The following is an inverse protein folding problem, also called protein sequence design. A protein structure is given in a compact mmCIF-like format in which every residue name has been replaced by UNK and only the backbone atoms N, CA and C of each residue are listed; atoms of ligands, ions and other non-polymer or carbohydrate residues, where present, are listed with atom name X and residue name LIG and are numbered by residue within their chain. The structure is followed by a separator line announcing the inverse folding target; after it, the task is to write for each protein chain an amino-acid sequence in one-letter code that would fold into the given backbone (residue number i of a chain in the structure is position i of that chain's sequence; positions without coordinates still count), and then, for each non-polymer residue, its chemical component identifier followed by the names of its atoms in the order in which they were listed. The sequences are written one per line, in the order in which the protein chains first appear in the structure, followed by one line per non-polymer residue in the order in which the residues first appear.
data_IF_307232000123
#
_entry.id   IF_307232000123
#
_cell.length_a   1.000
_cell.length_b   1.000
_cell.length_c   1.000
_cell.angle_alpha   90.00
_cell.angle_beta   90.00
_cell.angle_gamma   90.00
#
_symmetry.space_group_name_H-M   'P 1'
#
loop_
_entity.id
_entity.type
_entity.pdbx_description
1 polymer ?
#
# COMPACT_ATOMS: atom_id res chain seq x y z
N UNK A 1 -56.18 -1.66 -58.66
CA UNK A 1 -55.57 -0.44 -59.30
C UNK A 1 -54.24 -1.01 -59.92
N UNK A 2 -53.84 -1.07 -60.73
CA UNK A 2 -52.66 -1.79 -61.33
C UNK A 2 -51.43 -1.88 -61.04
N UNK A 3 -50.94 -2.99 -60.99
CA UNK A 3 -49.20 -2.79 -62.04
C UNK A 3 -47.67 -2.40 -61.71
N UNK A 4 -46.53 -2.95 -61.31
CA UNK A 4 -45.98 -3.61 -61.89
C UNK A 4 -44.65 -4.02 -60.97
N UNK A 5 -44.44 -5.78 -61.11
CA UNK A 5 -44.16 -6.34 -61.82
C UNK A 5 -42.34 -6.15 -62.19
N UNK A 6 -41.84 -7.01 -61.66
CA UNK A 6 -40.55 -7.89 -61.95
C UNK A 6 -39.91 -8.90 -61.73
N UNK A 7 -39.98 -9.77 -62.40
CA UNK A 7 -39.86 -11.04 -62.23
C UNK A 7 -38.66 -11.90 -62.60
N UNK A 8 -37.80 -12.48 -62.03
CA UNK A 8 -36.91 -13.13 -62.81
C UNK A 8 -36.96 -14.77 -61.83
N UNK A 9 -37.01 -16.07 -62.95
CA UNK A 9 -37.48 -17.21 -63.20
C UNK A 9 -36.44 -18.00 -62.75
N UNK A 10 -36.56 -19.08 -62.08
CA UNK A 10 -35.89 -20.23 -62.35
C UNK A 10 -35.58 -21.40 -61.91
N UNK A 11 -36.67 -22.67 -62.06
CA UNK A 11 -36.78 -23.80 -61.23
C UNK A 11 -35.26 -25.03 -61.92
N UNK A 12 -35.01 -25.50 -61.20
CA UNK A 12 -34.73 -26.90 -61.63
C UNK A 12 -33.41 -27.47 -60.15
N UNK A 13 -33.90 -28.54 -59.58
CA UNK A 13 -33.31 -29.81 -60.07
C UNK A 13 -32.31 -30.15 -59.31
N UNK A 14 -32.06 -31.15 -58.44
CA UNK A 14 -30.76 -31.69 -57.93
C UNK A 14 -30.39 -32.75 -59.07
N UNK A 15 -29.02 -32.82 -59.26
CA UNK A 15 -28.53 -33.72 -59.95
C UNK A 15 -27.04 -33.94 -59.20
N UNK A 16 -27.33 -35.29 -59.00
CA UNK A 16 -26.02 -35.89 -58.24
C UNK A 16 -25.10 -36.39 -58.95
N UNK A 17 -24.01 -35.97 -58.25
CA UNK A 17 -22.75 -36.04 -58.83
C UNK A 17 -21.30 -36.53 -57.73
N UNK A 18 -20.35 -36.99 -58.58
CA UNK A 18 -19.70 -38.64 -58.11
C UNK A 18 -18.94 -38.05 -56.28
N UNK A 19 -18.84 -38.97 -55.39
CA UNK A 19 -18.06 -39.34 -54.62
C UNK A 19 -17.12 -39.56 -54.90
N UNK A 20 -15.95 -38.28 -54.52
CA UNK A 20 -14.48 -38.36 -55.05
C UNK A 20 -14.20 -39.73 -53.92
N UNK A 21 -13.63 -40.97 -53.74
CA UNK A 21 -13.00 -41.46 -52.55
C UNK A 21 -11.88 -41.09 -52.24
N UNK A 22 -11.46 -40.16 -51.09
CA UNK A 22 -10.65 -39.96 -50.61
C UNK A 22 -10.01 -41.10 -49.80
N UNK A 23 -8.61 -41.29 -50.79
CA UNK A 23 -7.91 -42.24 -49.69
C UNK A 23 -7.01 -41.57 -48.63
N UNK A 24 -7.69 -42.96 -47.78
CA UNK A 24 -7.32 -42.51 -46.21
C UNK A 24 -5.88 -43.22 -46.66
N UNK A 25 -4.87 -42.62 -46.24
CA UNK A 25 -3.38 -42.73 -46.15
C UNK A 25 -3.38 -43.12 -44.73
N UNK A 26 -3.07 -44.47 -44.15
CA UNK A 26 -2.93 -44.78 -42.87
C UNK A 26 -1.99 -44.21 -42.19
N UNK A 27 -2.42 -43.36 -41.09
CA UNK A 27 -2.11 -42.89 -39.83
C UNK A 27 -0.21 -42.95 -39.67
N UNK A 28 -1.00 -44.74 -39.62
CA UNK A 28 1.29 -45.14 -39.00
C UNK A 28 1.78 -44.75 -40.45
N UNK A 29 1.91 -45.16 -41.66
CA UNK A 29 2.56 -44.31 -42.86
C UNK A 29 3.33 -42.56 -42.52
N UNK A 30 2.55 -42.09 -41.90
CA UNK A 30 2.96 -40.68 -42.32
C UNK A 30 4.03 -39.95 -41.05
N UNK A 31 3.85 -41.35 -39.48
CA UNK A 31 4.40 -41.04 -38.37
C UNK A 31 6.20 -42.02 -39.18
N UNK A 32 6.12 -42.64 -39.57
CA UNK A 32 6.95 -43.35 -40.00
C UNK A 32 8.15 -42.37 -41.11
N UNK A 33 7.22 -41.46 -41.52
CA UNK A 33 8.44 -40.72 -42.39
C UNK A 33 8.93 -39.33 -42.00
N UNK A 34 8.25 -39.18 -40.72
CA UNK A 34 8.67 -38.01 -40.28
C UNK A 34 9.82 -38.24 -39.36
N UNK A 35 9.78 -39.65 -38.49
CA UNK A 35 10.80 -40.68 -37.77
C UNK A 35 12.25 -40.80 -38.67
N UNK A 36 12.23 -40.87 -39.58
CA UNK A 36 12.94 -41.16 -40.55
C UNK A 36 13.91 -39.48 -40.88
N UNK A 37 12.76 -38.37 -42.02
CA UNK A 37 12.99 -36.97 -41.89
C UNK A 37 13.84 -36.81 -40.91
N UNK A 38 13.54 -37.54 -39.60
CA UNK A 38 14.09 -37.16 -38.24
C UNK A 38 15.71 -36.92 -38.18
N UNK A 39 15.62 -38.12 -38.16
CA UNK A 39 17.58 -39.15 -38.13
C UNK A 39 18.04 -38.05 -39.22
N UNK A 40 17.71 -38.12 -40.66
CA UNK A 40 18.16 -37.61 -41.92
C UNK A 40 18.87 -36.49 -41.02
N UNK A 41 18.19 -35.65 -40.88
CA UNK A 41 18.08 -33.95 -40.56
C UNK A 41 19.28 -33.96 -39.10
N UNK A 42 18.99 -34.47 -37.94
CA UNK A 42 20.20 -34.53 -37.14
C UNK A 42 21.31 -35.49 -37.24
N UNK A 43 21.45 -36.11 -38.35
CA UNK A 43 23.32 -36.94 -38.70
C UNK A 43 23.18 -36.08 -39.53
N UNK A 44 22.95 -34.80 -40.31
CA UNK A 44 23.41 -34.04 -41.22
C UNK A 44 23.70 -32.98 -40.41
N UNK A 45 23.36 -32.55 -39.30
CA UNK A 45 23.23 -31.42 -38.72
C UNK A 45 24.67 -32.15 -37.46
N UNK A 46 24.88 -33.18 -37.02
CA UNK A 46 26.38 -33.47 -36.74
C UNK A 46 26.92 -33.63 -37.17
N UNK A 47 26.78 -33.87 -38.53
CA UNK A 47 28.25 -34.02 -39.66
C UNK A 47 28.22 -32.68 -39.84
N UNK A 48 27.75 -31.82 -39.98
CA UNK A 48 28.34 -30.66 -40.42
C UNK A 48 28.57 -30.04 -38.96
N UNK A 49 28.58 -30.12 -38.18
CA UNK A 49 29.02 -29.39 -36.80
C UNK A 49 30.63 -29.94 -36.73
N UNK A 50 30.38 -31.37 -37.13
CA UNK A 50 31.67 -32.04 -36.70
C UNK A 50 33.06 -31.24 -37.97
N UNK A 51 32.41 -31.17 -39.24
CA UNK A 51 33.52 -30.44 -40.30
C UNK A 51 33.68 -29.01 -40.31
N UNK A 52 32.77 -28.28 -39.83
CA UNK A 52 32.86 -26.40 -39.55
C UNK A 52 32.78 -26.26 -38.16
N UNK A 53 32.41 -27.21 -37.28
CA UNK A 53 33.22 -25.73 -36.15
C UNK A 53 34.79 -25.90 -35.96
N UNK A 54 34.80 -24.65 -34.77
CA UNK A 54 35.91 -23.85 -34.48
C UNK A 54 36.94 -25.06 -33.73
N UNK A 55 38.14 -24.89 -34.78
CA UNK A 55 39.20 -25.75 -34.52
C UNK A 55 40.17 -24.49 -33.47
N UNK A 56 39.66 -25.09 -32.66
CA UNK A 56 40.65 -24.58 -30.80
C UNK A 56 41.88 -23.98 -31.11
N UNK A 57 42.52 -22.70 -31.24
CA UNK A 57 43.73 -22.43 -31.01
C UNK A 57 44.40 -22.63 -29.33
N UNK A 58 45.45 -23.72 -30.10
CA UNK A 58 46.42 -23.55 -28.47
C UNK A 58 46.82 -22.44 -27.95
N UNK A 59 45.79 -21.90 -26.63
CA UNK A 59 47.06 -20.89 -25.82
C UNK A 59 47.54 -22.09 -24.58
N UNK A 60 48.95 -21.60 -24.77
CA UNK A 60 49.95 -22.39 -23.60
C UNK A 60 49.22 -21.49 -22.12
N UNK A 61 49.18 -23.06 -21.42
CA UNK A 61 49.03 -22.67 -20.21
C UNK A 61 49.89 -22.15 -19.63
N UNK A 62 49.80 -20.80 -19.05
CA UNK A 62 50.47 -20.45 -18.02
C UNK A 62 49.76 -21.05 -16.54
N UNK A 63 50.99 -21.72 -15.69
CA UNK A 63 50.51 -22.24 -14.30
C UNK A 63 49.76 -20.81 -13.75
N UNK A 64 48.63 -20.80 -13.42
CA UNK A 64 47.81 -19.93 -12.67
C UNK A 64 47.56 -21.01 -11.27
N UNK A 65 48.38 -20.86 -10.25
CA UNK A 65 48.22 -21.03 -9.20
C UNK A 65 46.43 -20.73 -8.78
N UNK A 66 45.70 -21.23 -8.28
CA UNK A 66 44.37 -21.05 -7.66
C UNK A 66 44.60 -20.26 -6.63
N UNK A 67 44.24 -19.26 -6.35
CA UNK A 67 44.04 -18.05 -5.76
C UNK A 67 43.02 -18.76 -4.61
N UNK A 68 43.39 -18.67 -3.04
CA UNK A 68 42.30 -19.46 -2.47
C UNK A 68 41.54 -18.95 -2.28
N UNK A 69 39.77 -19.71 -2.91
CA UNK A 69 38.75 -19.40 -2.38
C UNK A 69 38.46 -18.62 -0.90
N UNK A 70 38.12 -17.45 -0.85
CA UNK A 70 37.78 -17.09 0.43
C UNK A 70 36.48 -18.09 1.26
N UNK A 71 36.80 -18.06 1.96
CA UNK A 71 35.85 -19.00 3.10
C UNK A 71 34.82 -18.40 3.84
N UNK A 72 33.23 -18.42 3.17
CA UNK A 72 32.60 -17.13 3.54
C UNK A 72 32.52 -17.50 5.36
N UNK A 73 32.93 -16.09 5.49
CA UNK A 73 32.67 -15.52 6.96
C UNK A 73 31.73 -16.10 7.58
N UNK A 74 31.82 -16.53 8.66
CA UNK A 74 30.26 -17.36 8.83
C UNK A 74 29.28 -16.15 9.69
N UNK A 75 28.00 -15.73 9.33
CA UNK A 75 27.01 -14.67 9.51
C UNK A 75 27.22 -14.32 11.09
N UNK A 76 27.50 -13.62 11.48
CA UNK A 76 27.62 -13.54 13.31
C UNK A 76 25.86 -14.05 13.73
N UNK A 77 25.87 -14.81 14.66
CA UNK A 77 24.84 -15.30 15.35
C UNK A 77 24.36 -14.48 15.49
N UNK A 78 22.53 -13.85 15.68
CA UNK A 78 21.60 -13.04 16.00
C UNK A 78 22.12 -12.81 17.27
N UNK A 79 22.31 -11.57 18.27
CA UNK A 79 22.44 -11.49 19.36
C UNK A 79 20.55 -12.30 20.00
N UNK A 80 20.96 -13.20 21.02
CA UNK A 80 19.38 -13.23 21.33
C UNK A 80 18.63 -11.83 21.85
N UNK A 81 19.79 -11.15 22.59
CA UNK A 81 19.22 -9.70 23.37
C UNK A 81 18.54 -8.46 22.49
N UNK A 82 18.76 -9.19 21.48
CA UNK A 82 18.65 -7.69 20.21
C UNK A 82 17.25 -8.16 19.28
N UNK A 83 16.61 -7.54 19.64
CA UNK A 83 14.91 -8.16 18.91
C UNK A 83 15.08 -6.98 17.38
N UNK A 84 14.25 -7.29 16.89
CA UNK A 84 14.55 -5.85 15.73
C UNK A 84 13.02 -6.15 14.70
N UNK A 85 12.55 -5.01 13.86
CA UNK A 85 11.40 -4.64 13.72
C UNK A 85 11.65 -3.35 12.63
N UNK A 86 11.16 -3.38 11.52
CA UNK A 86 10.91 -2.41 10.68
C UNK A 86 9.88 -1.92 10.76
N UNK A 87 9.60 -0.73 10.38
CA UNK A 87 7.96 -0.09 10.30
C UNK A 87 7.91 0.80 8.94
N UNK A 88 7.11 0.58 8.03
CA UNK A 88 6.53 1.51 7.29
C UNK A 88 5.47 2.29 7.49
N UNK A 89 5.17 3.85 6.98
CA UNK A 89 4.28 4.19 7.68
C UNK A 89 3.19 5.26 6.45
N UNK A 90 2.22 5.34 5.70
CA UNK A 90 1.47 6.02 5.09
C UNK A 90 0.25 7.20 5.16
N UNK A 91 0.01 8.02 4.35
CA UNK A 91 -0.87 8.76 4.58
C UNK A 91 -2.37 8.49 4.47
N UNK A 92 -3.21 8.92 3.74
CA UNK A 92 -4.72 8.76 4.05
C UNK A 92 -5.12 8.18 2.79
N UNK A 93 -5.78 7.02 3.09
CA UNK A 93 -6.72 6.11 2.04
C UNK A 93 -7.90 7.19 1.08
N UNK A 94 -7.72 8.29 0.83
CA UNK A 94 -9.08 8.78 0.73
C UNK A 94 -10.09 8.42 -0.54
N UNK A 95 -10.68 7.59 -0.51
CA UNK A 95 -10.94 7.02 -1.99
C UNK A 95 -12.70 7.68 -2.09
N UNK A 96 -12.21 8.73 -2.94
CA UNK A 96 -13.16 9.85 -3.90
C UNK A 96 -13.68 8.39 -4.81
N UNK A 97 -14.90 8.96 -5.20
CA UNK A 97 -15.95 8.21 -6.26
C UNK A 97 -15.06 8.04 -7.79
N UNK A 98 -14.07 8.35 -8.27
CA UNK A 98 -12.99 8.51 -8.92
C UNK A 98 -12.38 7.48 -8.67
N UNK A 99 -11.69 7.06 -7.29
CA UNK A 99 -10.79 6.29 -7.04
C UNK A 99 -11.44 4.77 -7.37
N UNK A 100 -12.61 4.70 -6.48
CA UNK A 100 -12.67 3.62 -6.83
C UNK A 100 -13.38 2.73 -8.66
N UNK A 101 -14.15 3.59 -8.51
CA UNK A 101 -14.48 3.81 -10.07
C UNK A 101 -13.72 3.60 -11.18
N UNK A 102 -12.13 4.04 -11.10
CA UNK A 102 -11.13 3.77 -11.93
C UNK A 102 -10.79 2.46 -11.64
N UNK A 103 -10.72 1.86 -10.19
CA UNK A 103 -10.06 1.11 -9.68
C UNK A 103 -10.93 -0.18 -10.40
N UNK A 104 -12.81 -0.12 -11.06
CA UNK A 104 -13.52 -1.44 -11.39
C UNK A 104 -12.89 -1.73 -12.77
N UNK A 105 -13.63 -3.04 -12.44
CA UNK A 105 -13.06 -3.65 -14.07
C UNK A 105 -14.30 -4.26 -14.72
N UNK A 106 -14.64 -4.42 -15.54
CA UNK A 106 -16.29 -4.27 -16.46
C UNK A 106 -16.47 -5.72 -16.20
N UNK A 107 -16.57 -6.56 -14.94
CA UNK A 107 -16.98 -7.38 -14.68
C UNK A 107 -17.49 -7.09 -12.80
N UNK A 108 -16.94 -5.85 -12.80
CA UNK A 108 -17.70 -5.86 -11.33
C UNK A 108 -16.51 -5.91 -10.43
N UNK A 109 -15.60 -6.41 -10.48
CA UNK A 109 -14.19 -6.50 -9.41
C UNK A 109 -13.26 -5.49 -9.51
N UNK A 110 -13.19 -5.33 -8.42
CA UNK A 110 -11.89 -4.18 -8.22
C UNK A 110 -10.68 -4.60 -8.21
N UNK A 111 -9.45 -3.39 -9.31
CA UNK A 111 -8.75 -3.53 -9.11
C UNK A 111 -7.05 -2.84 -8.68
N UNK A 112 -6.96 -2.68 -7.80
CA UNK A 112 -6.21 -1.33 -7.06
C UNK A 112 -4.83 -1.45 -7.22
N UNK A 113 -4.61 -2.77 -7.57
CA UNK A 113 -2.75 -2.76 -8.06
C UNK A 113 -2.60 -2.06 -8.91
N UNK A 114 -3.13 -1.67 -10.03
CA UNK A 114 -2.97 -0.75 -11.35
C UNK A 114 -2.90 0.80 -10.68
N UNK A 115 -3.51 1.16 -9.56
CA UNK A 115 -3.15 2.46 -8.88
C UNK A 115 -1.88 2.60 -8.06
N UNK A 116 -1.92 1.48 -7.07
CA UNK A 116 -0.96 1.58 -6.20
C UNK A 116 0.48 0.00 -5.89
N UNK A 117 0.22 -0.28 -6.91
CA UNK A 117 0.95 -1.20 -6.90
C UNK A 117 3.06 -0.96 -6.79
N UNK A 118 3.26 -0.12 -7.66
CA UNK A 118 4.93 0.76 -7.44
C UNK A 118 4.72 1.23 -6.45
N UNK A 119 4.45 1.95 -5.71
CA UNK A 119 4.27 2.62 -4.20
C UNK A 119 4.49 1.61 -3.35
N UNK A 120 3.87 1.00 -3.51
CA UNK A 120 3.65 -0.48 -2.14
C UNK A 120 4.13 -1.19 -2.05
N UNK A 121 5.05 -1.09 -3.69
CA UNK A 121 6.46 -2.33 -3.26
C UNK A 121 7.37 -2.11 -2.41
N UNK A 122 7.17 -0.86 -2.00
CA UNK A 122 8.77 -0.10 -0.96
C UNK A 122 8.24 -0.49 0.13
N UNK A 123 6.94 -0.70 0.05
CA UNK A 123 6.85 -1.27 1.90
C UNK A 123 6.83 -3.08 2.16
N UNK A 124 7.33 -3.28 0.65
CA UNK A 124 7.07 -5.01 1.14
C UNK A 124 8.67 -5.14 2.19
N UNK A 125 9.68 -4.64 1.94
CA UNK A 125 10.82 -4.97 3.15
C UNK A 125 10.39 -4.81 4.49
N UNK A 126 9.06 -4.34 4.78
CA UNK A 126 9.10 -3.89 5.59
C UNK A 126 8.47 -4.63 6.89
N UNK A 127 8.55 -5.74 8.45
CA UNK A 127 7.98 -6.01 9.17
C UNK A 127 6.15 -5.74 9.34
N UNK A 128 5.94 -4.10 9.96
CA UNK A 128 5.32 -3.68 10.06
C UNK A 128 4.64 -2.70 9.29
N UNK A 129 3.55 -2.12 8.53
CA UNK A 129 3.35 -1.42 7.84
C UNK A 129 1.32 -0.90 8.00
N UNK A 130 1.97 0.40 8.04
CA UNK A 130 0.59 1.42 8.66
C UNK A 130 -0.12 2.13 7.89
N UNK A 131 -1.33 2.27 7.41
CA UNK A 131 -1.93 3.15 7.03
C UNK A 131 -3.28 4.12 7.42
N UNK A 132 -3.54 5.18 7.20
CA UNK A 132 -5.24 5.68 7.34
C UNK A 132 -5.95 5.43 6.51
N UNK A 133 -6.86 4.14 6.98
CA UNK A 133 -8.36 4.07 6.09
C UNK A 133 -9.44 4.71 6.54
N UNK A 134 -9.34 5.93 5.91
CA UNK A 134 -9.84 7.35 6.08
C UNK A 134 -11.54 7.41 5.69
N UNK A 135 -11.96 6.46 4.49
CA UNK A 135 -12.94 6.79 3.70
C UNK A 135 -13.59 4.97 4.38
N UNK A 136 -14.97 4.98 5.11
CA UNK A 136 -15.49 3.67 5.63
C UNK A 136 -15.39 2.14 4.63
N UNK A 137 -15.04 1.41 5.17
CA UNK A 137 -14.99 0.11 4.24
C UNK A 137 -16.67 -0.53 4.34
N UNK A 138 -17.75 -0.03 4.38
CA UNK A 138 -19.03 -0.51 4.48
C UNK A 138 -19.01 -1.15 3.36
N UNK A 139 -18.46 -1.47 2.37
CA UNK A 139 -19.09 -2.49 1.37
C UNK A 139 -19.96 -1.79 0.58
N UNK A 140 -20.03 -2.88 -0.52
CA UNK A 140 -21.00 -2.62 -1.76
C UNK A 140 -22.19 -2.78 -1.73
N UNK A 141 -22.36 -3.34 -0.69
CA UNK A 141 -23.89 -4.18 -0.06
C UNK A 141 -24.65 -2.51 0.27
N UNK A 142 -23.77 -1.18 0.96
CA UNK A 142 -24.31 -0.49 1.65
C UNK A 142 -24.57 0.23 0.18
N UNK A 143 -24.22 0.29 -0.52
CA UNK A 143 -23.81 0.93 -1.75
C UNK A 143 -23.00 1.96 -0.98
N UNK A 144 -21.60 2.09 -2.54
CA UNK A 144 -20.41 3.11 -2.42
C UNK A 144 -21.14 4.45 -2.70
N UNK A 145 -20.61 5.51 -2.22
CA UNK A 145 -20.48 6.53 -2.66
C UNK A 145 -19.40 7.58 -2.11
N UNK A 146 -18.85 8.86 -2.39
CA UNK A 146 -18.01 9.05 -2.68
C UNK A 146 -18.57 11.02 -1.78
N UNK A 147 -17.44 11.71 -1.83
CA UNK A 147 -17.88 13.23 -1.32
C UNK A 147 -18.82 13.31 -1.48
N UNK A 148 -19.73 13.73 -0.33
CA UNK A 148 -19.38 14.63 0.82
C UNK A 148 -19.56 13.36 2.31
N UNK A 149 -20.05 11.96 1.93
CA UNK A 149 -20.63 10.72 2.91
C UNK A 149 -20.14 9.64 1.48
N UNK A 150 -18.61 9.32 2.50
CA UNK A 150 -18.17 8.38 1.94
C UNK A 150 -18.75 6.93 2.14
N UNK A 151 -18.67 5.75 1.05
CA UNK A 151 -18.46 4.28 1.32
C UNK A 151 -17.65 4.04 0.19
N UNK A 152 -16.93 3.19 0.58
CA UNK A 152 -15.72 2.11 0.33
C UNK A 152 -15.97 1.08 -0.21
N UNK A 153 -15.66 0.03 -1.47
CA UNK A 153 -15.46 -1.00 -1.18
C UNK A 153 -14.66 -1.56 -0.40
N UNK A 154 -14.64 -2.83 0.56
CA UNK A 154 -13.89 -3.73 0.85
C UNK A 154 -12.68 -4.54 0.44
N UNK A 155 -13.05 -4.27 -0.91
CA UNK A 155 -11.81 -4.78 -1.88
C UNK A 155 -10.54 -3.90 -1.70
N UNK A 156 -10.48 -3.13 -1.25
CA UNK A 156 -9.32 -2.03 -1.06
C UNK A 156 -9.02 -2.17 0.02
N UNK A 157 -9.42 -2.64 1.11
CA UNK A 157 -8.80 -3.07 2.82
C UNK A 157 -7.92 -4.31 2.29
N UNK A 158 -8.94 -5.22 1.37
CA UNK A 158 -8.47 -6.71 1.17
C UNK A 158 -6.92 -6.65 0.41
N UNK A 159 -6.86 -5.42 -0.36
CA UNK A 159 -5.94 -5.51 -1.31
C UNK A 159 -4.21 -4.73 -0.46
N UNK A 160 -4.97 -3.97 0.42
CA UNK A 160 -3.89 -3.22 1.58
C UNK A 160 -3.36 -4.52 2.33
N UNK A 161 -4.23 -5.13 2.83
CA UNK A 161 -3.70 -6.55 3.64
C UNK A 161 -2.65 -7.68 2.76
N UNK A 162 -3.15 -7.87 1.58
CA UNK A 162 -2.78 -8.12 0.68
C UNK A 162 -0.77 -7.98 0.13
N UNK A 163 -0.95 -6.65 0.79
CA UNK A 163 0.32 -5.82 0.73
C UNK A 163 1.16 -5.98 1.58
N UNK A 164 0.67 -6.05 2.63
CA UNK A 164 1.10 -6.72 4.32
C UNK A 164 0.82 -5.63 5.18
N UNK A 165 0.12 -4.69 4.89
CA UNK A 165 -0.41 -3.76 5.64
C UNK A 165 -1.34 -4.30 6.68
N UNK A 166 -1.13 -4.11 7.93
CA UNK A 166 -1.45 -4.69 9.13
C UNK A 166 -1.70 -3.68 9.97
N UNK A 167 -1.35 -2.30 10.04
CA UNK A 167 -1.71 -1.89 11.04
C UNK A 167 -2.73 -0.38 10.94
N UNK A 168 -4.02 -0.69 10.90
CA UNK A 168 -5.20 0.52 10.23
C UNK A 168 -5.68 1.43 11.04
N UNK A 169 -5.44 2.22 10.97
CA UNK A 169 -6.10 3.83 11.79
C UNK A 169 -7.35 3.84 10.96
N UNK A 170 -8.70 3.60 11.92
CA UNK A 170 -9.46 4.19 11.73
C UNK A 170 -10.53 5.08 12.50
N UNK A 171 -10.28 5.83 13.44
CA UNK A 171 -10.72 7.24 13.90
C UNK A 171 -10.32 8.28 12.59
N UNK A 172 -11.27 8.95 11.99
CA UNK A 172 -10.67 10.32 11.29
C UNK A 172 -12.37 10.61 11.10
N UNK A 173 -12.79 11.84 10.23
CA UNK A 173 -13.63 12.50 10.36
C UNK A 173 -14.71 11.74 9.38
N UNK A 174 -14.00 10.86 8.56
CA UNK A 174 -14.97 9.71 7.91
C UNK A 174 -15.54 8.67 8.48
N UNK A 175 -15.42 8.60 9.48
CA UNK A 175 -15.64 7.22 10.24
C UNK A 175 -17.47 6.63 10.07
N UNK A 176 -17.55 7.51 10.21
CA UNK A 176 -19.25 7.48 11.09
C UNK A 176 -20.28 8.11 9.35
N UNK A 177 -19.23 8.06 8.07
CA UNK A 177 -20.33 8.40 7.07
C UNK A 177 -21.44 7.57 6.78
N UNK A 178 -21.22 6.74 7.20
CA UNK A 178 -22.30 5.19 7.42
C UNK A 178 -23.42 5.02 8.40
N UNK A 179 -22.75 6.00 9.12
CA UNK A 179 -23.22 6.04 10.79
C UNK A 179 -23.21 3.96 11.09
N UNK A 180 -23.90 3.75 12.44
CA UNK A 180 -23.60 2.92 13.08
C UNK A 180 -23.35 1.49 12.01
N UNK A 181 -24.40 1.51 10.97
CA UNK A 181 -23.96 0.42 9.86
C UNK A 181 -22.81 -0.05 9.60
N UNK A 182 -22.76 1.33 8.70
CA UNK A 182 -21.23 1.19 7.82
C UNK A 182 -20.12 1.09 8.96
N UNK A 183 -20.24 1.37 10.45
CA UNK A 183 -18.65 1.37 11.43
C UNK A 183 -19.45 -0.09 11.62
N UNK A 184 -19.99 -0.96 11.44
CA UNK A 184 -19.86 -2.11 12.25
C UNK A 184 -19.96 -3.10 10.69
N UNK A 185 -20.45 -2.54 9.46
CA UNK A 185 -19.22 -3.57 8.62
C UNK A 185 -18.01 -2.93 8.16
N UNK A 186 -17.47 -2.35 8.45
CA UNK A 186 -15.68 -2.13 8.76
C UNK A 186 -15.06 -2.94 9.34
N UNK A 187 -15.92 -2.53 10.67
CA UNK A 187 -15.15 -3.33 11.98
C UNK A 187 -14.90 -5.26 11.59
N UNK A 188 -16.36 -5.57 11.53
CA UNK A 188 -16.72 -7.04 11.12
C UNK A 188 -15.69 -7.45 10.21
N UNK A 189 -15.30 -6.56 8.73
CA UNK A 189 -14.53 -6.78 7.99
C UNK A 189 -12.69 -6.44 8.46
N UNK A 190 -12.69 -5.76 8.97
CA UNK A 190 -11.33 -5.83 9.69
C UNK A 190 -11.28 -6.78 10.88
N UNK A 191 -12.05 -6.80 11.54
CA UNK A 191 -11.79 -8.46 12.58
C UNK A 191 -11.50 -9.37 11.86
N UNK A 192 -12.21 -10.00 11.03
CA UNK A 192 -12.11 -11.00 9.80
C UNK A 192 -10.83 -11.14 9.42
N UNK A 193 -9.86 -9.78 8.93
CA UNK A 193 -8.55 -10.45 8.40
C UNK A 193 -7.44 -10.66 9.61
N UNK A 194 -6.36 -11.74 9.31
CA UNK A 194 -6.08 -12.39 9.73
C UNK A 194 -4.97 -11.22 10.35
N UNK A 195 -3.97 -11.11 11.27
CA UNK A 195 -2.99 -10.74 11.56
C UNK A 195 -3.04 -8.96 11.56
N UNK A 196 -4.18 -8.68 11.15
CA UNK A 196 -4.45 -6.79 11.27
C UNK A 196 -4.80 -6.67 12.59
N UNK A 197 -3.83 -5.80 12.75
CA UNK A 197 -4.57 -4.67 14.35
C UNK A 197 -5.29 -3.48 13.91
N UNK A 198 -6.48 -3.40 13.88
CA UNK A 198 -6.99 -2.26 13.57
C UNK A 198 -7.23 -1.37 14.64
N UNK A 199 -7.67 0.27 14.80
CA UNK A 199 -7.76 0.86 15.95
C UNK A 199 -8.22 2.06 15.93
N UNK A 200 -9.62 2.75 16.47
CA UNK A 200 -10.02 4.09 16.44
C UNK A 200 -11.60 4.10 16.72
N UNK A 201 -12.51 2.88 16.17
CA UNK A 201 -13.67 2.82 15.92
C UNK A 201 -14.22 1.74 16.68
N UNK A 202 -15.04 1.44 17.69
CA UNK A 202 -14.89 0.42 18.52
C UNK A 202 -16.93 -0.18 18.41
N UNK A 203 -16.93 -1.56 18.86
CA UNK A 203 -17.89 -1.81 18.66
C UNK A 203 -19.06 -2.27 20.12
N UNK A 204 -17.81 -2.07 21.16
CA UNK A 204 -18.38 -2.07 22.38
C UNK A 204 -17.20 -1.41 23.88
N UNK A 205 -17.73 -1.05 24.59
CA UNK A 205 -16.98 -0.22 25.77
C UNK A 205 -15.53 -1.20 26.29
N UNK A 206 -15.83 -2.29 26.25
CA UNK A 206 -14.41 -3.36 26.69
C UNK A 206 -13.45 -3.37 25.65
N UNK A 207 -13.63 -3.16 24.14
CA UNK A 207 -12.72 -2.89 23.20
C UNK A 207 -12.39 -1.10 23.54
N UNK A 208 -13.01 -0.43 23.42
CA UNK A 208 -12.62 0.84 23.64
C UNK A 208 -11.61 1.27 24.96
N UNK A 209 -12.05 0.38 25.83
CA UNK A 209 -11.40 0.42 27.55
C UNK A 209 -9.72 -0.16 26.73
N UNK A 210 -9.63 -1.35 26.22
CA UNK A 210 -8.66 -2.11 25.83
C UNK A 210 -6.98 -1.65 24.83
N UNK A 211 -6.79 -2.46 25.64
CA UNK A 211 -5.24 -1.51 24.19
C UNK A 211 -4.70 -2.75 23.38
N UNK A 212 -5.00 -2.51 22.40
CA UNK A 212 -4.84 -3.34 20.90
C UNK A 212 -3.26 -2.82 21.25
N UNK A 213 -3.00 -4.19 20.91
CA UNK A 213 -1.34 -4.91 21.02
C UNK A 213 -1.38 -5.68 19.99
N UNK A 214 -0.31 -6.45 19.39
CA UNK A 214 0.86 -7.05 18.60
C UNK A 214 1.38 -7.41 19.37
N UNK A 215 2.52 -8.76 18.63
CA UNK A 215 3.37 -8.97 18.69
C UNK A 215 4.64 -9.11 17.49
N UNK A 216 5.59 -8.44 16.68
CA UNK A 216 6.67 -8.41 16.01
C UNK A 216 7.60 -8.73 16.42
N UNK A 217 8.42 -9.62 15.80
CA UNK A 217 9.46 -10.60 16.05
C UNK A 217 9.79 -10.37 17.70
N UNK A 218 9.27 -10.83 18.42
CA UNK A 218 8.88 -10.55 19.53
C UNK A 218 9.29 -9.47 20.28
N UNK A 219 8.69 -8.25 19.85
CA UNK A 219 8.69 -7.13 20.67
C UNK A 219 7.29 -6.72 20.50
N UNK A 220 6.49 -6.26 21.76
CA UNK A 220 4.93 -6.01 21.66
C UNK A 220 4.78 -4.93 21.48
N UNK A 221 3.99 -4.38 20.57
CA UNK A 221 3.47 -3.16 19.99
C UNK A 221 2.14 -2.97 20.17
N UNK A 222 1.96 -1.52 20.86
CA UNK A 222 0.52 -1.10 21.04
C UNK A 222 1.03 -0.36 19.87
N UNK A 223 -1.07 -0.31 19.49
CA UNK A 223 -1.48 0.92 18.38
C UNK A 223 -2.70 1.38 19.32
N UNK A 224 -2.54 2.77 19.14
CA UNK A 224 -4.03 3.96 19.37
C UNK A 224 -4.13 4.60 18.30
N UNK A 225 -4.93 5.27 17.82
CA UNK A 225 -5.86 5.67 17.05
C UNK A 225 -6.70 6.85 17.62
N UNK A 226 -6.56 8.38 17.45
CA UNK A 226 -7.77 9.15 17.63
C UNK A 226 -8.22 10.39 16.71
N UNK A 227 -9.09 10.58 16.83
CA UNK A 227 -9.92 11.96 15.55
C UNK A 227 -10.04 13.07 16.28
N UNK A 228 -10.13 14.26 15.82
CA UNK A 228 -10.87 15.41 16.20
C UNK A 228 -12.13 15.35 16.38
N UNK A 229 -12.32 15.10 15.36
CA UNK A 229 -14.11 14.91 14.57
C UNK A 229 -14.55 14.32 13.75
N UNK A 230 -15.96 14.28 13.42
CA UNK A 230 -16.66 13.80 12.53
C UNK A 230 -17.22 13.71 11.46
N UNK A 231 -17.13 15.27 11.04
CA UNK A 231 -18.20 15.96 10.31
C UNK A 231 -19.09 16.44 10.61
N UNK A 232 -19.55 16.10 11.76
CA UNK A 232 -20.99 16.44 12.84
C UNK A 232 -21.47 15.24 12.59
N UNK A 233 -21.28 14.43 12.27
CA UNK A 233 -22.21 13.43 12.69
C UNK A 233 -22.05 12.65 13.82
N UNK A 234 -22.92 12.37 14.62
CA UNK A 234 -23.11 12.28 16.32
C UNK A 234 -22.88 10.44 16.09
N UNK A 235 -21.76 10.62 17.11
CA UNK A 235 -21.31 9.27 17.42
C UNK A 235 -22.56 8.18 18.19
N UNK A 236 -23.32 6.73 17.58
CA UNK A 236 -24.15 6.21 18.06
C UNK A 236 -23.97 5.90 19.50
N UNK A 237 -22.72 5.94 19.99
CA UNK A 237 -22.31 5.45 21.44
C UNK A 237 -21.08 6.79 21.95
N UNK A 238 -20.90 6.08 22.69
CA UNK A 238 -19.49 7.21 23.84
C UNK A 238 -18.44 6.55 23.13
N UNK A 239 -18.59 5.25 23.33
CA UNK A 239 -17.36 4.46 22.69
C UNK A 239 -17.56 4.15 21.36
N UNK A 240 -18.05 4.08 20.82
CA UNK A 240 -17.95 4.41 19.20
C UNK A 240 -16.84 4.83 18.09
N UNK A 241 -16.20 5.89 18.05
CA UNK A 241 -15.40 6.66 17.89
C UNK A 241 -13.71 7.31 18.94
N UNK A 242 -13.00 7.14 18.78
CA UNK A 242 -11.86 7.46 19.75
C UNK A 242 -11.51 9.07 19.37
N UNK A 243 -12.19 9.46 20.34
CA UNK A 243 -12.25 11.56 19.92
C UNK A 243 -11.31 11.78 21.13
N UNK A 244 -10.41 12.98 20.47
CA UNK A 244 -9.74 13.62 21.64
C UNK A 244 -10.19 14.58 22.40
N UNK A 245 -10.67 15.33 21.47
CA UNK A 245 -11.11 16.92 22.19
C UNK A 245 -12.03 16.27 23.32
N UNK A 246 -11.81 16.95 24.45
CA UNK A 246 -12.34 17.17 25.88
C UNK A 246 -11.92 15.36 26.29
N UNK A 247 -11.37 15.01 26.20
CA UNK A 247 -10.89 13.59 26.21
C UNK A 247 -9.13 13.50 26.59
N UNK A 248 -8.50 14.85 26.01
CA UNK A 248 -7.03 14.62 26.10
C UNK A 248 -6.29 13.88 27.47
N UNK A 249 -6.71 14.07 28.96
CA UNK A 249 -6.32 13.18 29.67
C UNK A 249 -6.41 12.00 29.55
N UNK A 250 -7.71 11.73 29.24
CA UNK A 250 -8.32 10.35 29.14
C UNK A 250 -7.09 9.28 27.88
N UNK A 251 -6.94 9.55 26.84
CA UNK A 251 -6.12 9.58 25.78
C UNK A 251 -4.84 9.25 26.17
N UNK A 252 -4.13 10.38 27.24
CA UNK A 252 -2.66 10.34 27.61
C UNK A 252 -3.00 9.55 28.50
N UNK A 253 -4.20 8.99 29.34
CA UNK A 253 -3.54 7.81 30.38
C UNK A 253 -3.57 6.64 29.82
N UNK A 254 -4.34 6.49 28.57
CA UNK A 254 -4.46 5.30 27.44
C UNK A 254 -2.83 4.86 27.28
N UNK A 255 -2.77 6.27 26.29
CA UNK A 255 -0.58 6.00 26.15
C UNK A 255 0.01 5.38 27.24
N UNK A 256 -0.05 6.10 28.88
CA UNK A 256 0.84 5.40 29.53
C UNK A 256 0.75 4.29 30.33
N UNK A 257 -1.17 4.06 30.34
CA UNK A 257 -1.20 2.28 30.41
C UNK A 257 -0.49 1.18 28.91
N UNK A 258 -0.74 1.86 27.92
CA UNK A 258 0.06 0.97 27.02
C UNK A 258 1.28 0.73 26.72
N UNK A 259 2.32 1.99 27.34
CA UNK A 259 3.07 2.23 27.38
C UNK A 259 3.96 0.77 28.60
N UNK A 260 2.96 1.30 29.85
CA UNK A 260 3.43 0.25 30.60
C UNK A 260 3.20 -1.30 30.51
N UNK A 261 2.19 -1.90 29.76
CA UNK A 261 2.02 -3.01 29.08
C UNK A 261 2.87 -3.61 27.49
N UNK A 262 3.16 -2.95 27.05
CA UNK A 262 4.07 -2.95 25.21
C UNK A 262 5.05 -1.91 25.76
N UNK A 263 6.41 -3.20 24.91
CA UNK A 263 7.72 -2.39 24.53
C UNK A 263 7.50 -1.06 23.91
N UNK A 264 6.49 -1.01 22.79
CA UNK A 264 6.65 0.04 21.81
C UNK A 264 5.16 0.70 21.70
N UNK A 265 5.16 2.18 21.83
CA UNK A 265 3.35 2.57 21.54
C UNK A 265 3.75 3.62 20.47
N UNK A 266 2.58 3.37 19.25
CA UNK A 266 2.46 3.86 18.01
C UNK A 266 1.51 4.89 18.36
N UNK A 267 1.08 6.17 18.19
CA UNK A 267 -0.14 6.44 18.30
C UNK A 267 -0.45 7.12 16.64
N UNK A 268 -1.49 7.14 16.11
CA UNK A 268 -2.40 8.04 14.91
C UNK A 268 -3.11 8.93 15.27
N UNK A 269 -2.93 10.08 15.02
CA UNK A 269 -3.68 11.11 14.98
C UNK A 269 -4.77 11.94 13.60
N UNK A 270 -5.50 12.28 13.75
CA UNK A 270 -6.32 12.75 12.71
C UNK A 270 -6.56 13.96 13.49
N UNK A 271 -5.89 15.26 12.87
CA UNK A 271 -6.04 16.42 13.12
C UNK A 271 -5.50 17.61 12.86
N UNK A 272 -5.77 18.87 13.46
CA UNK A 272 -4.95 19.69 12.54
C UNK A 272 -5.77 20.30 11.50
N UNK A 273 -5.61 21.46 10.48
CA UNK A 273 -6.30 22.42 9.72
C UNK A 273 -6.27 22.02 8.51
N UNK A 274 -7.72 21.44 8.00
CA UNK A 274 -7.05 20.84 5.97
C UNK A 274 -6.40 21.94 5.06
N UNK A 275 -5.31 21.50 4.57
CA UNK A 275 -4.78 21.84 3.74
C UNK A 275 -3.94 23.19 3.92
N UNK A 276 -3.55 22.75 5.49
CA UNK A 276 -2.18 23.53 6.18
C UNK A 276 -1.01 23.00 6.38
N UNK A 277 -0.44 23.91 5.36
CA UNK A 277 1.43 22.94 5.79
C UNK A 277 2.14 23.41 6.84
N UNK A 278 1.85 24.46 7.82
CA UNK A 278 2.22 24.84 8.98
C UNK A 278 1.12 23.86 9.83
N UNK A 279 1.81 23.30 10.93
CA UNK A 279 1.79 22.97 12.05
C UNK A 279 1.03 23.53 13.09
N UNK A 280 0.27 23.50 13.85
CA UNK A 280 -0.76 24.10 14.54
C UNK A 280 -0.54 24.08 15.97
N UNK A 281 -0.84 25.36 16.63
CA UNK A 281 -0.09 25.01 18.59
C UNK A 281 -0.29 23.68 19.16
N UNK A 282 -2.15 23.22 19.01
CA UNK A 282 -2.63 21.71 19.00
C UNK A 282 -1.99 20.60 18.72
N UNK A 283 -1.69 20.11 17.38
CA UNK A 283 -1.08 19.16 17.20
C UNK A 283 0.68 19.86 17.90
N UNK A 284 1.47 20.77 18.16
CA UNK A 284 2.53 20.51 18.79
C UNK A 284 2.70 20.55 20.47
N UNK A 285 1.32 20.67 21.09
CA UNK A 285 1.15 20.39 22.36
C UNK A 285 0.95 19.64 22.80
N UNK A 286 0.10 18.49 21.70
CA UNK A 286 -0.11 17.13 21.84
C UNK A 286 0.53 16.14 21.93
N UNK A 287 1.25 16.39 20.76
CA UNK A 287 2.54 15.81 20.17
C UNK A 287 3.72 15.71 21.49
N UNK A 288 3.96 16.58 22.02
CA UNK A 288 5.13 17.02 23.43
C UNK A 288 4.08 16.05 24.13
N UNK A 289 2.90 16.22 24.79
CA UNK A 289 2.01 15.35 25.64
C UNK A 289 1.88 14.18 25.21
N UNK A 290 1.72 13.55 24.16
CA UNK A 290 2.03 12.61 23.91
C UNK A 290 3.17 11.29 23.85
N UNK A 291 4.33 12.34 23.37
CA UNK A 291 5.76 11.20 23.91
C UNK A 291 6.48 11.25 25.15
N UNK A 292 6.12 12.64 25.93
CA UNK A 292 6.08 12.41 27.57
C UNK A 292 5.08 11.07 28.09
N UNK A 293 3.95 10.80 27.57
CA UNK A 293 3.29 9.93 28.07
C UNK A 293 3.33 8.44 27.96
N UNK A 294 4.33 8.78 26.73
CA UNK A 294 4.81 7.16 26.18
C UNK A 294 4.72 6.61 24.97
N UNK A 295 4.16 7.80 24.42
CA UNK A 295 4.10 7.09 22.58
C UNK A 295 5.92 7.51 22.25
N UNK A 296 6.02 5.93 21.52
CA UNK A 296 7.33 6.03 20.72
C UNK A 296 7.29 6.30 19.27
N UNK A 297 5.96 6.06 18.62
CA UNK A 297 5.70 6.85 17.46
C UNK A 297 4.76 7.55 17.19
N UNK A 298 4.54 8.55 16.62
CA UNK A 298 3.44 9.41 16.29
C UNK A 298 3.10 9.88 14.82
N UNK A 299 2.13 9.31 13.94
CA UNK A 299 1.85 9.54 12.63
C UNK A 299 0.56 10.06 12.54
N UNK A 300 0.62 10.98 12.06
CA UNK A 300 -0.75 12.25 11.71
C UNK A 300 -0.77 12.39 10.53
N UNK A 301 -2.34 12.39 10.57
CA UNK A 301 -3.13 12.69 9.26
C UNK A 301 -4.38 13.08 9.70
N UNK A 302 -5.30 13.79 8.34
CA UNK A 302 -6.71 14.79 7.70
C UNK A 302 -6.23 15.73 7.12
N UNK A 303 -5.31 16.90 7.62
CA UNK A 303 -4.84 17.67 6.63
C UNK A 303 -4.42 17.82 5.22
N UNK A 304 -4.99 16.54 4.47
CA UNK A 304 -5.08 16.19 3.16
C UNK A 304 -3.15 16.76 2.41
N UNK A 305 -2.45 17.81 2.77
CA UNK A 305 -1.32 17.96 2.75
C UNK A 305 -0.13 17.51 3.46
N UNK A 306 1.02 17.51 2.79
CA UNK A 306 2.29 16.88 3.67
C UNK A 306 2.84 17.85 4.82
N UNK A 307 2.47 17.90 5.86
CA UNK A 307 3.09 18.55 7.27
C UNK A 307 4.53 18.49 7.34
N UNK A 308 5.17 19.22 8.17
CA UNK A 308 6.73 18.73 8.87
C UNK A 308 7.00 17.67 9.78
N UNK A 309 7.86 16.87 9.57
CA UNK A 309 8.39 15.85 10.51
C UNK A 309 9.80 16.22 11.57
N UNK A 310 9.17 16.12 12.83
CA UNK A 310 9.94 16.38 13.95
C UNK A 310 9.95 15.37 14.97
N UNK A 311 11.88 15.71 15.39
CA UNK A 311 11.86 14.61 16.74
C UNK A 311 11.35 15.11 18.15
N UNK A 312 10.10 15.09 18.50
CA UNK A 312 10.04 15.61 19.79
C UNK A 312 10.16 14.44 20.67
N UNK A 313 11.00 15.18 22.00
CA UNK A 313 11.70 14.33 22.75
C UNK A 313 12.30 13.13 22.43
N UNK A 314 12.98 13.18 21.64
CA UNK A 314 13.90 12.10 21.25
C UNK A 314 12.89 11.02 20.34
N UNK A 315 11.69 11.43 20.13
CA UNK A 315 10.28 10.01 19.30
C UNK A 315 10.02 11.29 17.96
N UNK A 316 10.31 10.34 16.83
CA UNK A 316 9.48 10.52 15.31
C UNK A 316 7.98 11.29 15.70
N UNK A 317 8.08 12.22 14.92
CA UNK A 317 6.66 12.56 15.06
C UNK A 317 6.23 13.23 13.42
N UNK A 318 5.12 12.28 12.84
CA UNK A 318 5.02 13.19 11.12
C UNK A 318 3.65 13.76 11.66
N UNK A 319 3.91 15.02 11.50
CA UNK A 319 2.83 15.99 11.45
C UNK A 319 1.63 15.96 10.63
N UNK A 320 1.46 15.33 9.03
CA UNK A 320 0.78 14.61 8.49
C UNK A 320 1.33 14.38 7.25
N UNK A 321 0.96 13.26 7.08
CA UNK A 321 1.57 12.73 5.95
C UNK A 321 1.16 13.04 4.36
N UNK A 322 -0.23 13.67 4.52
CA UNK A 322 -1.09 14.18 3.37
C UNK A 322 -1.62 12.85 2.99
N UNK A 323 -2.11 12.74 1.51
CA UNK A 323 -2.74 11.51 0.98
C UNK A 323 -2.06 10.14 0.35
N UNK A 324 -1.72 8.96 1.08
CA UNK A 324 -1.84 7.85 0.48
C UNK A 324 -2.46 7.86 -1.43
N UNK A 325 -3.80 8.25 -1.31
CA UNK A 325 -4.12 8.02 -2.66
C UNK A 325 -5.31 9.00 -2.39
N UNK A 326 -6.18 9.76 -3.25
CA UNK A 326 -7.07 10.49 -3.52
C UNK A 326 -7.27 11.15 -5.08
N UNK A 327 -8.62 11.53 -5.20
CA UNK A 327 -9.03 12.21 -6.51
C UNK A 327 -8.87 13.79 -6.06
N UNK A 328 -8.73 14.43 -4.92
CA UNK A 328 -8.41 15.75 -4.95
C UNK A 328 -7.37 16.30 -6.03
N UNK A 329 -7.71 17.84 -5.91
CA UNK A 329 -7.51 18.74 -7.08
C UNK A 329 -5.96 19.74 -6.21
N UNK A 330 -5.04 19.43 -7.11
CA UNK A 330 -3.67 20.51 -6.48
C UNK A 330 -2.58 19.84 -6.20
N UNK A 331 -1.77 20.24 -6.75
CA UNK A 331 -0.61 19.24 -6.49
C UNK A 331 0.16 19.31 -5.80
N UNK A 332 -0.66 19.93 -3.94
CA UNK A 332 0.14 20.03 -2.88
C UNK A 332 -1.03 18.61 -1.45
N UNK A 333 -2.28 18.37 -2.68
CA UNK A 333 -2.84 17.48 -2.34
C UNK A 333 -2.75 16.08 -2.99
N UNK A 334 -2.37 15.95 -4.14
CA UNK A 334 -1.68 14.71 -4.68
C UNK A 334 -0.65 14.31 -4.16
N UNK A 335 -0.21 15.57 -3.47
CA UNK A 335 1.86 14.86 -3.03
C UNK A 335 1.48 14.37 -1.23
N UNK A 336 1.99 12.91 -1.46
CA UNK A 336 2.16 12.23 0.10
C UNK A 336 3.31 12.13 0.56
N UNK A 337 3.92 11.66 1.83
CA UNK A 337 4.49 11.11 2.42
C UNK A 337 4.54 9.83 2.56
N UNK A 338 5.64 8.87 2.05
CA UNK A 338 5.78 7.30 2.99
C UNK A 338 6.77 7.75 4.08
N UNK A 339 6.66 6.98 4.90
CA UNK A 339 8.22 7.09 5.67
C UNK A 339 8.69 5.20 6.30
N UNK A 340 9.32 5.08 6.48
CA UNK A 340 10.33 3.65 6.96
C UNK A 340 11.15 4.12 8.23
N UNK A 341 11.15 3.11 9.48
CA UNK A 341 11.98 3.41 10.49
C UNK A 341 12.38 1.99 10.80
N UNK A 342 13.60 1.88 11.71
CA UNK A 342 13.98 0.85 12.60
C UNK A 342 13.77 0.98 13.73
N UNK A 343 13.01 -0.47 14.43
CA UNK A 343 12.91 -0.24 15.64
C UNK A 343 13.75 -1.40 16.16
N UNK A 344 14.43 -1.32 17.46
CA UNK A 344 15.56 -2.07 17.78
C UNK A 344 15.28 -2.22 19.90
N UNK A 345 14.58 -3.53 20.28
CA UNK A 345 14.91 -3.85 21.43
C UNK A 345 15.93 -4.29 22.05
N UNK A 346 16.47 -3.74 22.52
CA UNK A 346 17.84 -4.57 23.36
C UNK A 346 17.49 -4.65 24.91
N UNK A 347 18.18 -5.81 25.39
CA UNK A 347 17.36 -6.29 26.52
C UNK A 347 19.25 -6.55 27.15
N UNK A 348 18.81 -5.48 28.44
CA UNK A 348 20.18 -5.67 29.26
C UNK A 348 20.46 -6.88 30.69
N UNK A 349 21.60 -6.73 31.04
CA UNK A 349 21.73 -7.96 32.04
C UNK A 349 20.75 -7.96 32.97
N UNK A 350 20.20 -6.69 33.28
CA UNK A 350 19.32 -7.05 34.42
C UNK A 350 18.14 -7.24 34.00
N UNK A 351 17.93 -7.40 33.02
CA UNK A 351 16.64 -8.28 32.44
C UNK A 351 15.64 -6.72 32.29
N UNK A 352 15.98 -5.00 32.25
CA UNK A 352 15.24 -4.38 31.43
C UNK A 352 15.42 -4.45 30.10
N UNK A 353 14.59 -3.48 29.67
CA UNK A 353 14.78 -3.42 28.08
C UNK A 353 14.68 -1.91 27.44
N UNK A 354 15.46 -1.27 26.41
CA UNK A 354 15.44 -0.43 26.15
C UNK A 354 15.19 -0.05 24.48
N UNK A 355 14.37 0.51 24.12
CA UNK A 355 13.58 1.16 22.98
C UNK A 355 14.51 1.64 21.68
N UNK A 356 15.17 1.90 20.79
CA UNK A 356 15.53 2.43 19.94
C UNK A 356 15.47 2.75 18.32
N UNK A 357 14.89 3.71 18.23
CA UNK A 357 14.35 3.89 16.82
C UNK A 357 15.56 4.77 15.94
N UNK A 358 15.62 4.09 15.14
CA UNK A 358 16.80 4.59 14.45
C UNK A 358 16.42 4.21 12.40
N UNK A 359 17.18 4.82 11.62
CA UNK A 359 17.28 4.84 9.81
C UNK A 359 15.54 5.49 9.68
N UNK A 360 15.08 6.33 10.26
CA UNK A 360 13.86 7.20 9.97
C UNK A 360 14.24 8.15 8.82
N UNK A 361 13.65 7.12 7.71
CA UNK A 361 13.76 7.97 6.35
C UNK A 361 12.36 8.45 5.96
N UNK A 362 11.96 9.41 5.11
CA UNK A 362 10.98 9.42 4.51
C UNK A 362 11.04 9.88 2.87
N UNK A 363 10.23 9.56 1.81
CA UNK A 363 9.96 10.76 0.70
C UNK A 363 8.36 10.78 0.17
N UNK A 364 8.75 11.41 -1.10
CA UNK A 364 7.33 11.45 -1.08
C UNK A 364 6.48 10.66 -2.35
N UNK A 365 5.43 10.72 -2.06
CA UNK A 365 4.61 9.82 -3.44
C UNK A 365 3.91 11.27 -4.10
N UNK A 366 2.97 10.90 -5.73
CA UNK A 366 2.32 11.65 -5.87
C UNK A 366 1.16 11.06 -7.03
N UNK A 367 -0.07 11.42 -6.60
CA UNK A 367 -1.33 10.96 -7.18
C UNK A 367 -1.36 11.15 -8.33
N UNK A 368 -0.84 10.93 -10.02
CA UNK A 368 -1.24 11.43 -11.43
C UNK A 368 -3.02 10.93 -11.51
N UNK A 369 -3.65 11.96 -12.50
CA UNK A 369 -4.72 11.44 -12.55
C UNK A 369 -5.15 12.07 -13.94
N UNK A 370 -5.82 11.67 -14.86
CA UNK A 370 -6.26 12.37 -15.98
C UNK A 370 -7.76 12.87 -15.52
N UNK A 371 -8.33 14.28 -16.11
CA UNK A 371 -10.03 14.70 -15.77
C UNK A 371 -9.77 15.17 -15.40
N UNK A 372 -10.98 16.27 -15.24
CA UNK A 372 -11.35 17.59 -14.91
C UNK A 372 -12.50 17.59 -13.93
N UNK A 373 -12.96 18.19 -12.99
CA UNK A 373 -14.02 18.26 -12.08
C UNK A 373 -14.94 19.04 -12.81
N UNK A 374 -16.60 18.72 -13.54
CA UNK A 374 -17.00 18.03 -12.18
C UNK A 374 -17.08 16.21 -12.54
N UNK A 375 -16.53 16.04 -13.65
CA UNK A 375 -16.04 14.64 -13.95
C UNK A 375 -15.44 13.64 -13.59
N UNK A 376 -15.58 12.50 -13.19
CA UNK A 376 -14.70 11.51 -12.70
C UNK A 376 -13.41 11.76 -13.06
N UNK A 377 -12.27 11.22 -12.53
CA UNK A 377 -11.14 11.35 -12.83
C UNK A 377 -10.41 9.59 -13.39
N UNK A 378 -9.94 9.30 -14.62
CA UNK A 378 -9.59 8.56 -14.60
C UNK A 378 -7.67 8.26 -15.07
N UNK A 379 -7.04 7.10 -14.82
CA UNK A 379 -5.56 6.61 -14.77
C UNK A 379 -5.45 7.28 -14.24
N UNK A 380 -5.75 6.56 -12.51
CA UNK A 380 -5.33 6.97 -11.30
C UNK A 380 -3.75 6.35 -11.20
N UNK A 381 -2.97 6.93 -10.67
CA UNK A 381 -1.53 6.12 -10.26
C UNK A 381 -0.99 6.58 -9.78
N UNK A 382 -0.86 6.26 -8.27
CA UNK A 382 0.54 6.94 -7.20
C UNK A 382 1.70 6.20 -7.80
N UNK A 383 2.76 7.31 -7.96
CA UNK A 383 4.29 7.32 -8.43
C UNK A 383 5.19 7.60 -7.07
N UNK A 384 5.80 6.98 -7.01
CA UNK A 384 7.21 7.21 -5.99
C UNK A 384 7.81 8.42 -6.79
N UNK A 385 8.37 9.51 -6.06
CA UNK A 385 8.34 10.98 -6.33
C UNK A 385 9.57 10.59 -7.54
N UNK A 386 10.47 9.96 -7.12
CA UNK A 386 12.00 9.64 -8.03
C UNK A 386 11.66 9.07 -9.46
N UNK A 387 10.71 8.90 -9.46
CA UNK A 387 10.19 8.08 -11.17
C UNK A 387 9.49 9.18 -11.88
N UNK A 388 9.14 10.35 -11.50
CA UNK A 388 8.21 11.39 -12.15
C UNK A 388 9.71 11.98 -12.71
N UNK A 389 8.60 12.09 -14.37
CA UNK A 389 9.23 13.22 -15.36
C UNK A 389 8.06 14.33 -15.82
N UNK A 390 8.80 15.04 -16.45
CA UNK A 390 7.54 16.61 -17.02
C UNK A 390 6.38 16.14 -17.78
N UNK A 391 6.77 14.79 -18.04
CA UNK A 391 5.57 14.20 -18.96
C UNK A 391 4.09 13.93 -17.89
N UNK A 392 4.74 13.41 -16.35
CA UNK A 392 4.08 13.09 -15.78
C UNK A 392 3.01 14.40 -14.97
N UNK A 393 4.13 14.91 -14.10
CA UNK A 393 3.86 15.95 -13.80
C UNK A 393 5.24 17.09 -14.49
N UNK A 394 4.59 18.57 -15.57
CA UNK A 394 5.42 19.51 -15.27
C UNK A 394 6.22 20.03 -13.76
N UNK A 395 7.40 20.52 -14.09
CA UNK A 395 8.38 21.05 -12.45
C UNK A 395 7.96 20.37 -11.57
N UNK A 396 8.17 18.83 -11.80
CA UNK A 396 8.24 17.90 -10.61
C UNK A 396 9.57 17.95 -9.70
N UNK A 397 10.60 18.58 -10.21
CA UNK A 397 11.92 18.91 -9.51
C UNK A 397 11.92 20.24 -8.07
N UNK A 398 10.62 20.95 -8.78
CA UNK A 398 10.73 22.18 -8.26
C UNK A 398 9.46 22.05 -7.27
N UNK A 399 8.43 21.29 -7.58
CA UNK A 399 7.85 20.63 -6.32
C UNK A 399 8.39 19.97 -5.47
N UNK A 400 9.46 18.86 -5.57
CA UNK A 400 10.08 17.92 -4.87
C UNK A 400 10.75 18.85 -3.89
N UNK A 401 11.60 19.59 -4.09
CA UNK A 401 12.20 20.77 -3.29
C UNK A 401 11.33 21.68 -2.42
N UNK A 402 10.24 22.41 -3.23
CA UNK A 402 9.33 22.64 -2.07
C UNK A 402 8.74 22.09 -1.20
N UNK A 403 8.16 20.19 -1.29
CA UNK A 403 7.72 19.44 -0.46
C UNK A 403 8.94 18.84 0.62
N UNK A 404 9.74 18.41 0.41
CA UNK A 404 11.05 18.34 0.89
C UNK A 404 11.05 19.38 1.79
N UNK A 405 11.17 20.65 1.19
CA UNK A 405 11.47 21.96 2.26
C UNK A 405 10.74 22.05 3.74
N UNK A 406 9.09 21.56 3.31
CA UNK A 406 8.09 21.34 4.00
C UNK A 406 8.18 20.42 4.90
N UNK A 407 8.96 19.44 4.68
CA UNK A 407 8.72 18.04 5.39
C UNK A 407 9.95 17.91 6.31
N UNK A 408 11.11 18.84 6.36
CA UNK A 408 12.31 19.35 6.84
C UNK A 408 12.22 20.74 7.97
N UNK A 409 11.17 21.16 7.57
CA UNK A 409 10.98 22.66 8.17
C UNK A 409 11.42 23.23 9.65
N UNK A 410 11.03 21.79 10.71
CA UNK A 410 10.87 21.91 12.08
C UNK A 410 12.20 21.12 12.22
N UNK A 411 12.72 19.91 11.16
CA UNK A 411 14.29 19.55 11.84
C UNK A 411 14.13 18.79 10.86
N UNK A 412 15.34 18.44 10.04
CA UNK A 412 16.30 17.92 9.38
C UNK A 412 17.69 17.46 9.38
N UNK A 413 17.17 16.46 10.41
CA UNK A 413 17.57 15.35 10.88
C UNK A 413 16.87 13.99 10.01
N UNK A 414 15.80 13.86 9.73
CA UNK A 414 15.19 13.16 8.84
C UNK A 414 16.29 12.91 7.52
N UNK A 415 16.36 11.50 7.27
CA UNK A 415 17.03 11.16 6.02
C UNK A 415 15.90 10.84 4.95
N UNK A 416 16.15 11.81 3.67
CA UNK A 416 15.18 11.95 2.63
C UNK A 416 15.67 10.69 1.60
N UNK A 417 14.52 10.04 0.93
CA UNK A 417 14.97 9.22 0.26
C UNK A 417 14.62 7.74 1.00
N UNK A 418 13.42 6.43 -0.07
CA UNK A 418 13.31 5.43 0.76
C UNK A 418 14.10 4.45 -0.10
#
# INVERSE_FOLDING_TARGET
MNSAASRNTSISQEADMPTKKRRRLKVGNLIALIAVCAIVLGGAVFAGWKLLGPKGDEKQTADVTPEPTATPTPEPTPDPNIKKFSLFVCGDALLHESVYEDAKNEDGSFNFGKQLDHVLETAEPYDLQYYNQETILGGTELGLSGYPTFNSPQEYGSYMVSKGFNLVSTANNHCLDKGQKGLTASHDFWAAQPGVLMQGTNESQEEYDAIASMEVNGIKVAFLSYCEHTNGIKAPHSYSVNYFPGHEEEMLDKVRRAKAENDVVIVAMHWGTEYAHEVNQKQTTLAQQLTEAGADVIVGNHVHVIQPFQWVNGKPVFYAMGNLISSQIGVERTTGMIAGMDITKTIKEDGTSEITIDNVRADLIYTYMEGVYPALRTNIRVYNYKELTDEILPDHEAYYEQFKNIMTSLDQNITIGM
#
